data_IF_914618028053
#
_entry.id   IF_914618028053
#
_cell.length_a   1.000
_cell.length_b   1.000
_cell.length_c   1.000
_cell.angle_alpha   90.00
_cell.angle_beta   90.00
_cell.angle_gamma   90.00
#
_symmetry.space_group_name_H-M   'P 1'
#
loop_
_entity.id
_entity.type
_entity.pdbx_description
1 polymer ?
#
# COMPACT_ATOMS: atom_id res chain seq x y z
N UNK A 1 -20.55 -66.75 -4.89
CA UNK A 1 -20.26 -66.08 -3.83
C UNK A 1 -18.98 -65.46 -4.47
N UNK A 2 -18.79 -64.45 -5.30
CA UNK A 2 -17.86 -63.52 -5.95
C UNK A 2 -17.60 -62.32 -5.05
N UNK A 3 -16.30 -62.14 -4.08
CA UNK A 3 -16.31 -60.90 -2.99
C UNK A 3 -16.03 -59.45 -3.77
N UNK A 4 -17.05 -58.53 -2.75
CA UNK A 4 -16.68 -57.31 -3.23
C UNK A 4 -15.87 -57.43 -2.70
N UNK A 5 -14.73 -56.54 -3.50
CA UNK A 5 -13.90 -55.84 -2.75
C UNK A 5 -13.61 -54.50 -3.52
N UNK A 6 -14.38 -53.30 -3.57
CA UNK A 6 -14.00 -52.20 -4.30
C UNK A 6 -13.15 -51.74 -3.14
N UNK A 7 -11.84 -51.57 -3.36
CA UNK A 7 -10.81 -51.16 -2.50
C UNK A 7 -11.41 -49.18 -2.36
N UNK A 8 -11.52 -48.71 -1.36
CA UNK A 8 -11.87 -47.56 -1.14
C UNK A 8 -10.42 -46.49 -1.36
N UNK A 9 -9.76 -46.11 -2.02
CA UNK A 9 -8.56 -45.64 -1.94
C UNK A 9 -8.83 -44.18 -2.69
N UNK A 10 -9.55 -43.61 -2.79
CA UNK A 10 -10.09 -42.08 -2.93
C UNK A 10 -10.36 -41.06 -1.88
N UNK A 11 -9.94 -41.28 -0.69
CA UNK A 11 -10.07 -40.77 0.61
C UNK A 11 -8.90 -39.89 1.09
N UNK A 12 -7.64 -39.69 0.58
CA UNK A 12 -6.37 -39.17 0.80
C UNK A 12 -6.06 -37.79 -0.14
N UNK A 13 -6.82 -37.44 -1.22
CA UNK A 13 -6.39 -36.47 -2.12
C UNK A 13 -7.58 -35.05 -1.77
N UNK A 14 -7.75 -35.10 -0.53
CA UNK A 14 -8.80 -33.96 -0.17
C UNK A 14 -8.16 -33.00 0.74
N UNK A 15 -7.01 -33.56 1.80
CA UNK A 15 -6.24 -32.71 2.37
C UNK A 15 -4.90 -32.07 2.05
N UNK A 16 -5.25 -30.49 1.49
CA UNK A 16 -4.27 -29.04 1.27
C UNK A 16 -5.05 -28.52 0.16
N UNK A 17 -6.29 -28.46 0.07
CA UNK A 17 -7.18 -27.20 -0.46
C UNK A 17 -6.70 -26.15 0.73
N UNK A 18 -5.60 -25.29 0.79
CA UNK A 18 -5.22 -24.19 1.77
C UNK A 18 -6.44 -23.51 0.74
N UNK A 19 -7.71 -23.55 1.71
CA UNK A 19 -9.00 -22.53 2.04
C UNK A 19 -8.09 -21.36 1.69
N UNK A 20 -7.70 -20.70 0.58
CA UNK A 20 -7.06 -19.13 0.35
C UNK A 20 -8.91 -18.15 1.30
N UNK A 21 -8.34 -17.31 1.92
CA UNK A 21 -9.67 -16.70 2.84
C UNK A 21 -10.56 -15.82 1.37
N UNK A 22 -11.68 -16.43 1.46
CA UNK A 22 -12.96 -15.73 0.47
C UNK A 22 -12.58 -14.37 0.38
N UNK A 23 -12.18 -13.84 -0.67
CA UNK A 23 -12.04 -12.28 -0.67
C UNK A 23 -13.16 -12.10 -0.66
N UNK A 24 -13.96 -10.80 -0.44
CA UNK A 24 -14.98 -9.81 -0.52
C UNK A 24 -15.32 -9.59 -2.01
N UNK A 25 -16.10 -10.53 -3.15
CA UNK A 25 -17.09 -9.68 -3.88
C UNK A 25 -18.72 -9.23 -3.78
N UNK A 26 -18.41 -8.18 -2.77
CA UNK A 26 -20.05 -8.32 -2.47
C UNK A 26 -20.44 -6.71 -3.63
N UNK A 27 -21.65 -6.47 -3.53
CA UNK A 27 -22.33 -5.41 -4.56
C UNK A 27 -21.29 -4.23 -4.34
N UNK A 28 -21.33 -3.75 -5.41
CA UNK A 28 -20.35 -2.63 -5.96
C UNK A 28 -21.24 -1.31 -5.51
N UNK A 29 -21.18 -0.20 -4.22
CA UNK A 29 -21.54 0.83 -4.51
C UNK A 29 -21.03 1.89 -5.26
N UNK A 30 -21.70 2.87 -5.55
CA UNK A 30 -21.56 3.92 -6.32
C UNK A 30 -20.29 5.11 -5.74
N UNK A 31 -18.99 5.20 -5.90
CA UNK A 31 -18.00 5.70 -6.25
C UNK A 31 -18.42 7.50 -5.34
N UNK A 32 -18.71 7.51 -4.03
CA UNK A 32 -18.82 9.03 -3.65
C UNK A 32 -17.20 9.83 -3.61
N UNK A 33 -17.56 10.96 -4.38
CA UNK A 33 -15.77 11.93 -4.91
C UNK A 33 -16.14 13.22 -3.75
N UNK A 34 -15.16 13.36 -2.69
CA UNK A 34 -15.39 14.77 -2.05
C UNK A 34 -15.35 16.34 -3.23
N UNK A 35 -15.07 16.02 -4.14
CA UNK A 35 -15.04 16.56 -5.17
C UNK A 35 -15.20 16.80 -6.72
N UNK A 36 -15.56 17.32 -7.71
CA UNK A 36 -15.62 17.12 -9.10
C UNK A 36 -14.22 16.02 -9.59
N UNK A 37 -13.61 15.00 -9.46
CA UNK A 37 -12.40 14.92 -9.62
C UNK A 37 -12.30 14.93 -11.34
N UNK A 38 -10.76 15.39 -11.28
CA UNK A 38 -9.92 15.65 -12.41
C UNK A 38 -9.84 13.79 -13.44
N UNK A 39 -9.71 13.28 -12.79
CA UNK A 39 -10.02 11.64 -13.68
C UNK A 39 -10.30 10.32 -12.18
N UNK A 40 -10.78 9.42 -12.75
CA UNK A 40 -10.97 8.89 -11.95
C UNK A 40 -10.34 7.23 -13.08
N UNK A 41 -10.05 6.44 -12.13
CA UNK A 41 -9.99 4.99 -12.88
C UNK A 41 -10.52 3.85 -12.29
N UNK A 42 -10.41 2.73 -12.75
CA UNK A 42 -10.90 1.19 -12.40
C UNK A 42 -9.32 0.61 -12.03
N UNK A 43 -8.82 0.43 -11.04
CA UNK A 43 -7.26 0.35 -10.78
C UNK A 43 -6.88 -1.04 -11.06
N UNK A 44 -7.85 -1.89 -10.93
CA UNK A 44 -7.52 -3.21 -11.74
C UNK A 44 -7.53 -3.47 -13.30
N UNK A 45 -7.96 -2.50 -13.98
CA UNK A 45 -7.89 -2.21 -15.30
C UNK A 45 -6.71 -1.27 -15.94
N UNK A 46 -6.65 -0.25 -15.10
CA UNK A 46 -5.87 1.31 -15.23
C UNK A 46 -4.76 1.31 -15.10
N UNK A 47 -3.91 0.12 -14.42
CA UNK A 47 -2.79 0.46 -13.66
C UNK A 47 -1.76 0.80 -14.34
N UNK A 48 -1.82 0.54 -15.86
CA UNK A 48 -0.81 1.17 -16.67
C UNK A 48 -1.22 2.63 -17.25
N UNK A 49 -2.47 2.89 -17.25
CA UNK A 49 -3.14 4.78 -17.15
C UNK A 49 -2.77 5.37 -16.38
N UNK A 50 -2.77 4.51 -15.05
CA UNK A 50 -2.52 5.77 -13.81
C UNK A 50 -1.18 5.94 -13.80
N UNK A 51 0.00 5.37 -14.36
CA UNK A 51 1.11 5.31 -14.00
C UNK A 51 1.74 6.44 -15.47
N UNK A 52 1.08 6.25 -16.66
CA UNK A 52 1.66 7.10 -17.52
C UNK A 52 0.83 8.38 -17.55
N UNK A 53 -0.48 8.48 -16.38
CA UNK A 53 -1.18 10.00 -16.93
C UNK A 53 -0.43 10.33 -15.65
N UNK A 54 -0.17 10.14 -14.60
CA UNK A 54 0.18 10.89 -13.77
C UNK A 54 2.03 11.05 -13.32
N UNK A 55 2.66 10.69 -14.55
CA UNK A 55 4.00 10.51 -14.65
C UNK A 55 4.79 12.11 -14.16
N UNK A 56 5.01 12.10 -13.46
CA UNK A 56 5.77 13.47 -12.84
C UNK A 56 5.09 14.64 -13.00
N UNK A 57 3.60 14.52 -12.19
CA UNK A 57 2.87 15.14 -11.68
C UNK A 57 2.40 15.40 -10.06
N UNK A 58 3.13 16.33 -9.54
CA UNK A 58 2.10 16.55 -8.26
C UNK A 58 0.60 16.28 -7.85
N UNK A 59 -0.01 15.33 -7.35
CA UNK A 59 -0.86 14.77 -7.21
C UNK A 59 -1.76 14.58 -5.69
N UNK A 60 -3.16 15.53 -5.82
CA UNK A 60 -4.11 15.04 -4.34
C UNK A 60 -5.17 13.41 -5.13
N UNK A 61 -4.68 12.57 -4.41
CA UNK A 61 -6.47 11.42 -4.68
C UNK A 61 -7.47 10.79 -3.64
N UNK A 62 -7.79 10.66 -4.33
CA UNK A 62 -9.22 9.47 -3.18
C UNK A 62 -8.97 7.92 -3.94
N UNK A 63 -9.01 7.26 -2.89
CA UNK A 63 -9.43 6.08 -2.80
C UNK A 63 -10.78 6.01 -2.46
N UNK A 64 -11.44 5.08 -2.80
CA UNK A 64 -12.71 4.20 -2.39
C UNK A 64 -13.27 3.15 -2.62
N UNK A 65 -13.24 2.73 -1.02
CA UNK A 65 -13.93 1.13 -1.40
C UNK A 65 -14.81 0.90 -1.78
N UNK A 66 -15.62 0.24 -2.88
CA UNK A 66 -16.69 0.47 -3.63
C UNK A 66 -17.42 -1.04 -2.64
N UNK A 67 -16.85 -1.53 -1.70
CA UNK A 67 -18.06 -2.50 -0.80
C UNK A 67 -18.59 -1.77 0.28
N UNK A 68 -17.78 -0.88 1.05
CA UNK A 68 -17.72 -0.13 2.29
C UNK A 68 -18.55 1.25 2.28
N UNK A 69 -17.57 1.96 0.82
CA UNK A 69 -17.54 2.75 0.82
C UNK A 69 -16.56 4.12 1.04
N UNK A 70 -15.54 3.70 2.75
CA UNK A 70 -14.62 3.93 2.85
C UNK A 70 -13.85 4.71 1.81
N UNK A 71 -13.40 5.39 2.29
CA UNK A 71 -12.26 6.71 1.54
C UNK A 71 -11.03 6.83 2.08
N UNK A 72 -9.83 6.87 1.13
CA UNK A 72 -8.69 7.53 2.11
C UNK A 72 -7.95 8.25 0.74
N UNK A 73 -7.51 9.83 1.64
CA UNK A 73 -6.86 10.68 0.98
C UNK A 73 -5.44 10.72 1.13
N UNK A 74 -4.88 10.89 -0.06
CA UNK A 74 -3.29 11.21 0.45
C UNK A 74 -2.88 12.50 -0.80
N UNK A 75 -1.77 12.56 -0.89
CA UNK A 75 -0.88 13.32 -1.81
C UNK A 75 0.50 12.44 -2.73
N UNK A 76 0.83 12.81 -3.32
CA UNK A 76 1.96 12.22 -3.55
C UNK A 76 2.66 13.21 -4.34
N UNK A 77 4.32 13.56 -4.17
CA UNK A 77 5.08 14.09 -5.30
C UNK A 77 5.49 13.98 -6.68
N UNK A 78 5.50 12.76 -6.72
CA UNK A 78 5.64 12.19 -8.06
C UNK A 78 4.47 11.12 -7.71
N UNK A 79 3.06 11.27 -8.78
CA UNK A 79 1.64 10.85 -8.71
C UNK A 79 2.14 8.77 -8.82
N UNK A 80 2.82 8.62 -10.26
CA UNK A 80 2.92 7.61 -11.01
C UNK A 80 3.61 6.79 -10.08
N UNK A 81 4.75 7.27 -9.26
CA UNK A 81 5.09 6.27 -7.67
C UNK A 81 4.87 6.10 -7.12
N UNK A 82 3.37 7.11 -6.25
CA UNK A 82 3.18 7.21 -5.31
C UNK A 82 1.91 6.32 -5.66
N UNK A 83 1.34 5.90 -6.69
CA UNK A 83 -0.22 5.42 -6.85
C UNK A 83 0.13 3.95 -7.33
N UNK A 84 1.28 3.59 -7.87
CA UNK A 84 1.70 2.42 -8.08
C UNK A 84 2.30 1.64 -7.13
N UNK A 85 3.23 1.81 -5.93
CA UNK A 85 3.27 1.78 -4.81
C UNK A 85 2.49 0.87 -4.30
N UNK A 86 0.69 1.08 -4.36
CA UNK A 86 -0.29 0.16 -4.16
C UNK A 86 -0.31 -1.38 -4.32
N UNK A 87 0.70 -1.57 -5.79
CA UNK A 87 0.43 -2.51 -6.13
C UNK A 87 1.65 -3.43 -5.70
N UNK A 88 2.48 -2.88 -5.06
CA UNK A 88 3.94 -3.50 -4.32
C UNK A 88 4.23 -4.10 -3.13
N UNK A 89 4.11 -5.11 -3.26
CA UNK A 89 3.58 -6.22 -2.28
C UNK A 89 4.64 -5.97 -1.01
N UNK A 90 5.72 -5.44 -0.99
CA UNK A 90 6.67 -4.88 0.02
C UNK A 90 6.13 -3.43 0.89
N UNK A 91 5.06 -2.67 0.29
CA UNK A 91 4.54 -1.78 0.53
C UNK A 91 3.39 -1.76 1.01
N UNK A 92 2.30 -3.25 0.92
CA UNK A 92 1.28 -3.76 1.24
C UNK A 92 1.50 -4.71 2.52
N UNK A 93 2.77 -4.47 2.61
CA UNK A 93 2.56 -5.21 3.92
C UNK A 93 2.85 -4.61 5.20
N UNK A 94 2.96 -3.17 4.93
CA UNK A 94 3.15 -2.51 6.35
C UNK A 94 1.79 -2.05 6.91
N UNK A 95 1.36 -1.90 7.91
CA UNK A 95 0.29 -2.05 8.99
C UNK A 95 -0.33 -0.34 8.51
N UNK A 96 -0.68 -0.36 7.63
CA UNK A 96 -1.99 1.09 7.32
C UNK A 96 -3.29 0.42 6.78
N UNK A 97 -4.50 1.33 7.25
CA UNK A 97 -5.56 0.76 7.15
C UNK A 97 -5.65 0.90 5.71
N UNK A 98 -5.36 1.57 4.70
CA UNK A 98 -5.69 1.42 3.45
C UNK A 98 -5.17 0.43 2.66
N UNK A 99 -4.08 -0.11 3.35
CA UNK A 99 -2.86 -1.39 2.69
C UNK A 99 -3.61 -2.53 2.93
N UNK A 100 -4.08 -2.70 4.79
CA UNK A 100 -4.97 -3.99 5.05
C UNK A 100 -6.52 -3.86 4.06
N UNK A 101 -6.87 -2.75 3.75
CA UNK A 101 -8.21 -2.88 3.00
C UNK A 101 -8.11 -3.31 1.74
N UNK A 102 -6.96 -2.69 0.83
CA UNK A 102 -6.16 -3.50 -0.39
C UNK A 102 -6.23 -5.00 -0.60
N UNK A 103 -5.76 -5.35 0.54
CA UNK A 103 -5.13 -6.78 0.48
C UNK A 103 -6.13 -7.61 0.77
N UNK A 104 -7.40 -6.92 1.45
CA UNK A 104 -8.81 -7.80 1.99
C UNK A 104 -9.45 -7.51 0.89
N UNK A 105 -9.89 -6.54 0.80
CA UNK A 105 -10.85 -6.53 -0.66
C UNK A 105 -10.64 -6.52 -2.26
N UNK A 106 -9.11 -6.15 -2.48
CA UNK A 106 -8.51 -6.40 -3.20
C UNK A 106 -8.81 -5.16 -4.30
N UNK A 107 -7.80 -4.44 -5.30
CA UNK A 107 -7.97 -3.72 -6.32
C UNK A 107 -9.06 -3.82 -7.23
N UNK A 108 -9.81 -4.60 -7.27
CA UNK A 108 -10.96 -4.92 -8.23
C UNK A 108 -11.96 -4.03 -7.69
N UNK A 109 -12.35 -3.93 -5.81
CA UNK A 109 -13.38 -3.53 -5.30
C UNK A 109 -12.97 -2.07 -5.42
N UNK A 110 -12.24 -1.03 -5.70
CA UNK A 110 -11.97 0.14 -5.46
C UNK A 110 -12.33 1.04 -6.64
N UNK A 111 -12.59 2.22 -6.63
CA UNK A 111 -12.04 3.61 -7.54
C UNK A 111 -10.77 4.11 -7.06
N UNK A 112 -10.23 4.46 -7.66
CA UNK A 112 -9.26 5.63 -7.15
C UNK A 112 -9.83 7.01 -8.70
N UNK A 113 -9.74 8.13 -7.48
CA UNK A 113 -9.95 9.21 -8.58
C UNK A 113 -8.78 10.26 -7.93
N UNK A 114 -8.39 11.39 -9.00
CA UNK A 114 -7.82 12.50 -8.79
C UNK A 114 -8.44 13.43 -8.21
N UNK A 115 -8.18 14.24 -7.40
CA UNK A 115 -8.53 15.40 -6.62
C UNK A 115 -8.32 16.54 -7.22
N UNK A 116 -6.84 16.53 -7.18
CA UNK A 116 -6.12 17.57 -8.02
C UNK A 116 -5.05 17.33 -8.47
N UNK A 117 -4.52 17.96 -9.34
CA UNK A 117 -3.83 18.23 -10.52
C UNK A 117 -2.42 19.37 -9.67
N UNK A 118 -1.57 19.42 -9.11
CA UNK A 118 -0.91 20.56 -8.54
C UNK A 118 -0.28 20.77 -9.63
N UNK A 119 0.28 19.74 -10.43
CA UNK A 119 1.24 20.42 -12.20
C UNK A 119 2.61 19.53 -11.94
N UNK A 120 3.52 19.97 -12.87
CA UNK A 120 4.74 19.05 -12.64
C UNK A 120 5.23 19.03 -11.49
N UNK A 121 6.15 17.60 -11.23
CA UNK A 121 7.04 17.58 -10.36
C UNK A 121 7.70 18.62 -9.76
N UNK A 122 7.86 19.60 -9.13
CA UNK A 122 8.79 20.22 -8.43
C UNK A 122 8.38 22.00 -8.85
N UNK A 123 7.15 21.54 -9.48
CA UNK A 123 6.16 22.83 -9.80
C UNK A 123 5.93 23.73 -8.76
N UNK A 124 5.62 22.76 -7.42
CA UNK A 124 5.05 23.62 -5.85
C UNK A 124 6.04 23.10 -5.03
N UNK A 125 6.09 23.65 -3.67
CA UNK A 125 6.00 23.04 -1.93
C UNK A 125 5.60 21.75 -1.94
N UNK A 126 6.26 21.24 -1.19
CA UNK A 126 5.83 19.74 -0.04
C UNK A 126 5.01 20.33 0.58
N UNK A 127 5.16 21.49 1.20
CA UNK A 127 4.47 22.16 2.09
C UNK A 127 2.85 22.49 1.78
N UNK A 128 3.19 23.09 0.25
CA UNK A 128 2.17 23.26 -0.41
C UNK A 128 1.37 21.94 -0.93
N UNK A 129 1.58 20.70 -1.08
CA UNK A 129 1.25 19.88 -1.41
C UNK A 129 0.62 19.21 -0.23
N UNK A 130 1.05 19.29 1.15
CA UNK A 130 0.50 19.23 2.10
C UNK A 130 -0.31 20.16 2.71
N UNK A 131 -0.57 20.74 2.35
CA UNK A 131 -1.72 21.77 2.82
C UNK A 131 -3.17 21.62 1.69
N UNK A 132 -2.94 20.94 0.61
CA UNK A 132 -3.85 20.97 -0.05
C UNK A 132 -4.49 19.31 0.29
N UNK A 133 -3.40 18.57 0.98
CA UNK A 133 -4.17 17.22 1.48
C UNK A 133 -4.29 17.20 2.67
N UNK A 134 -4.75 18.14 3.42
CA UNK A 134 -4.95 18.49 4.66
C UNK A 134 -6.59 19.24 4.66
N UNK A 135 -6.51 19.84 3.49
CA UNK A 135 -7.64 20.59 3.02
C UNK A 135 -8.92 19.21 2.82
N UNK A 136 -8.48 18.38 2.21
CA UNK A 136 -9.07 17.24 1.67
C UNK A 136 -9.65 16.52 3.16
N UNK A 137 -8.63 16.44 3.95
CA UNK A 137 -8.98 15.23 5.06
C UNK A 137 -9.57 16.32 6.07
N UNK A 138 -9.62 17.88 6.17
CA UNK A 138 -10.80 18.23 7.30
C UNK A 138 -11.97 18.43 6.63
N UNK A 139 -12.23 17.88 5.26
CA UNK A 139 -13.57 17.73 4.67
C UNK A 139 -14.31 16.51 4.91
N UNK A 140 -13.27 15.32 4.47
CA UNK A 140 -13.68 13.93 5.48
C UNK A 140 -14.21 13.46 6.71
N UNK A 141 -12.74 14.08 7.59
CA UNK A 141 -13.04 13.99 8.86
C UNK A 141 -14.51 15.13 9.75
N UNK A 142 -14.59 16.04 8.69
CA UNK A 142 -15.76 16.92 9.31
C UNK A 142 -17.29 16.30 8.85
N UNK A 143 -17.39 15.93 7.34
CA UNK A 143 -18.47 15.03 7.03
C UNK A 143 -18.59 13.28 7.66
N UNK A 144 -17.90 12.86 7.48
CA UNK A 144 -18.41 11.14 8.26
C UNK A 144 -16.79 10.55 8.74
N UNK A 145 -16.90 10.52 10.17
CA UNK A 145 -15.76 9.75 10.23
C UNK A 145 -15.58 8.20 10.02
N UNK A 146 -16.50 7.70 9.96
CA UNK A 146 -16.76 6.02 9.93
C UNK A 146 -16.44 6.10 8.59
N UNK A 147 -16.06 6.81 7.75
CA UNK A 147 -15.98 6.37 6.27
C UNK A 147 -14.54 6.79 5.91
N UNK A 148 -13.46 7.45 7.38
CA UNK A 148 -12.12 7.49 7.11
C UNK A 148 -11.45 6.66 6.84
N UNK A 149 -10.18 6.03 6.07
CA UNK A 149 -9.42 5.04 6.07
C UNK A 149 -7.83 5.71 6.47
N UNK A 150 -7.43 7.14 6.55
CA UNK A 150 -6.45 7.24 7.74
C UNK A 150 -6.59 7.38 8.56
N UNK A 151 -5.02 7.18 9.19
CA UNK A 151 -4.88 6.88 10.96
C UNK A 151 -4.82 8.43 11.42
N UNK A 152 -4.45 9.57 10.59
CA UNK A 152 -4.43 10.41 11.26
C UNK A 152 -5.13 11.55 10.73
N UNK A 153 -6.03 12.38 11.52
CA UNK A 153 -6.05 13.88 10.79
C UNK A 153 -5.37 15.09 10.54
N UNK A 154 -4.00 14.73 10.67
CA UNK A 154 -3.26 16.09 9.85
C UNK A 154 -2.39 15.18 8.71
N UNK A 155 -2.10 15.86 7.73
CA UNK A 155 -1.70 15.82 6.51
C UNK A 155 -0.05 15.15 6.77
N UNK A 156 0.82 13.89 6.23
CA UNK A 156 1.92 14.18 6.87
C UNK A 156 2.61 13.74 7.93
N UNK A 157 1.72 13.42 8.84
CA UNK A 157 1.99 13.54 10.57
C UNK A 157 3.07 12.34 10.64
N UNK A 158 3.11 11.08 9.40
CA UNK A 158 4.63 10.34 9.53
C UNK A 158 5.46 10.85 9.02
N UNK A 159 5.72 11.84 8.49
CA UNK A 159 7.11 12.79 7.23
C UNK A 159 7.56 13.03 7.91
N UNK A 160 9.13 12.74 8.26
CA UNK A 160 9.70 13.24 9.30
C UNK A 160 9.81 12.76 10.56
N UNK A 161 9.33 11.57 10.92
CA UNK A 161 9.38 10.59 12.05
C UNK A 161 10.33 10.46 12.25
N UNK A 162 11.51 10.85 13.32
CA UNK A 162 12.54 10.12 13.57
C UNK A 162 12.89 9.57 15.01
N UNK A 163 13.75 8.20 14.15
CA UNK A 163 13.27 7.24 15.32
C UNK A 163 14.22 7.63 16.69
N UNK A 164 13.74 7.19 18.01
CA UNK A 164 14.73 7.91 19.05
C UNK A 164 16.55 7.14 18.74
N UNK A 165 16.87 8.11 19.55
CA UNK A 165 18.52 7.89 19.00
C UNK A 165 19.04 6.59 19.64
N UNK A 166 18.20 6.05 20.76
CA UNK A 166 18.98 4.63 21.05
C UNK A 166 18.55 3.53 19.54
N UNK A 167 17.94 3.71 18.69
CA UNK A 167 17.89 3.13 17.16
C UNK A 167 18.86 3.18 16.70
N UNK A 168 19.96 4.58 16.76
CA UNK A 168 21.03 4.58 16.12
C UNK A 168 21.62 4.18 16.48
N UNK A 169 21.86 3.89 18.11
CA UNK A 169 23.08 3.90 18.89
C UNK A 169 23.18 2.12 18.87
N UNK A 170 22.26 1.57 19.31
CA UNK A 170 21.75 -0.01 18.87
C UNK A 170 22.50 -0.38 17.22
N UNK A 171 22.60 0.37 16.08
CA UNK A 171 23.33 0.27 15.06
C UNK A 171 24.67 0.11 14.64
N UNK A 172 25.22 1.14 15.48
CA UNK A 172 26.86 1.44 15.58
C UNK A 172 27.98 1.10 16.74
N UNK A 173 28.70 1.27 16.86
CA UNK A 173 29.45 0.57 17.87
C UNK A 173 29.51 -0.51 18.80
N UNK A 174 29.42 -0.30 19.97
CA UNK A 174 29.60 -1.42 21.06
C UNK A 174 28.21 -1.71 20.67
N UNK A 175 27.14 -1.11 21.04
CA UNK A 175 25.72 -1.63 21.20
C UNK A 175 25.32 -2.24 20.22
N UNK A 176 25.97 -2.24 18.57
CA UNK A 176 25.73 -2.99 17.78
C UNK A 176 25.74 -4.63 17.97
N UNK A 177 24.89 -5.67 17.74
CA UNK A 177 24.47 -6.69 18.62
C UNK A 177 25.47 -7.66 17.36
N UNK A 178 26.15 -6.95 16.46
CA UNK A 178 27.52 -7.51 15.73
C UNK A 178 28.78 -6.82 16.02
N UNK A 179 28.98 -6.06 17.48
CA UNK A 179 30.22 -5.27 17.06
C UNK A 179 31.55 -6.45 17.43
N UNK A 180 31.23 -7.14 18.39
CA UNK A 180 32.36 -8.16 18.23
C UNK A 180 32.20 -9.10 18.00
N UNK A 181 31.36 -9.29 16.80
CA UNK A 181 30.98 -10.98 15.91
C UNK A 181 32.01 -11.08 14.94
N UNK A 182 32.93 -12.49 15.02
CA UNK A 182 33.82 -12.64 13.87
C UNK A 182 33.12 -12.76 12.67
N UNK A 183 33.31 -12.25 11.69
CA UNK A 183 32.39 -12.92 10.48
C UNK A 183 32.87 -14.00 9.82
N UNK A 184 32.11 -15.10 9.27
CA UNK A 184 32.27 -16.30 9.10
C UNK A 184 33.22 -16.19 7.72
N UNK A 185 33.91 -17.48 7.98
CA UNK A 185 34.93 -17.65 6.52
C UNK A 185 34.17 -17.20 4.96
N UNK A 186 32.61 -18.56 4.90
CA UNK A 186 31.87 -18.26 4.17
C UNK A 186 31.37 -16.75 3.32
N UNK A 187 30.88 -15.58 4.90
CA UNK A 187 30.64 -14.56 4.78
C UNK A 187 31.94 -13.72 4.11
N UNK A 188 33.10 -13.97 4.41
CA UNK A 188 34.15 -12.76 4.13
C UNK A 188 34.86 -13.46 2.59
N UNK A 189 34.78 -15.01 1.63
CA UNK A 189 34.12 -15.41 0.26
C UNK A 189 33.64 -14.71 -0.02
N UNK A 190 32.14 -14.51 0.20
CA UNK A 190 31.13 -13.91 -0.84
C UNK A 190 31.69 -12.39 -1.25
N UNK A 191 32.07 -11.59 0.24
CA UNK A 191 32.55 -10.05 -0.25
C UNK A 191 33.73 -9.99 -1.19
N UNK A 192 34.52 -10.96 -0.85
CA UNK A 192 35.72 -10.45 -1.62
C UNK A 192 35.94 -10.89 -2.99
N UNK A 193 34.23 -11.87 -3.44
CA UNK A 193 34.35 -11.64 -4.98
C UNK A 193 33.45 -10.77 -5.50
N UNK A 194 32.81 -10.19 -4.66
CA UNK A 194 31.87 -9.09 -5.18
C UNK A 194 33.65 -7.32 -5.32
N UNK A 195 34.18 -7.27 -4.52
CA UNK A 195 35.19 -6.60 -4.82
C UNK A 195 37.01 -7.17 -5.95
N UNK A 196 36.36 -7.96 -6.57
CA UNK A 196 37.13 -8.59 -7.65
C UNK A 196 37.09 -8.55 -8.73
N UNK A 197 35.96 -7.37 -9.47
CA UNK A 197 35.71 -7.18 -10.82
C UNK A 197 35.42 -5.66 -11.04
#
# INVERSE_FOLDING_TARGET
MLDFNVEFNNLYFIETLILLPLKPYGPHILPKFLTKPVRVYTPNLDRNVIGKENKGCTIIYQWVNLINGKMYIGSGWNGSVRLLSYWTPSTLKRNFPIYNNLLYYTHNNFALAILENLGKTGSVTKEFMLSREQYYLDIIFKYDKNMNMNNYPTAGTILGFKHPPSLGLNRSGYLNPMSNKIFSPEFLAMHKKINSE
#
